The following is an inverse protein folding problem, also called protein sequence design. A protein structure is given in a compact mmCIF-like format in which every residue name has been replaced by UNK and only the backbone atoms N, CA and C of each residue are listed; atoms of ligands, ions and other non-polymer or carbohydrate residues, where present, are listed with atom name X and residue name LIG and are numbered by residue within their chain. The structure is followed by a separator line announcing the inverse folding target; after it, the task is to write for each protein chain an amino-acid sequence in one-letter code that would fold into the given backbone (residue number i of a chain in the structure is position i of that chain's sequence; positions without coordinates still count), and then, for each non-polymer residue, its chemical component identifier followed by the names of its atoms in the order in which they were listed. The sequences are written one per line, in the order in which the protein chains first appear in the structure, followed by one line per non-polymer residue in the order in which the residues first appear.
data_IF_698723279429
#
_entry.id   IF_698723279429
#
_cell.length_a   1.000
_cell.length_b   1.000
_cell.length_c   1.000
_cell.angle_alpha   90.00
_cell.angle_beta   90.00
_cell.angle_gamma   90.00
#
_symmetry.space_group_name_H-M   'P 1'
#
loop_
_entity.id
_entity.type
_entity.pdbx_description
1 polymer ?
#
# COMPACT_ATOMS: atom_id res chain seq x y z
N UNK A 1 -10.92 22.68 -6.22
CA UNK A 1 -10.70 20.78 -5.69
C UNK A 1 -8.87 21.70 -5.85
N UNK A 2 -7.89 20.87 -4.76
CA UNK A 2 -7.45 20.98 -4.21
C UNK A 2 -6.87 20.11 -3.53
N UNK A 3 -5.88 19.23 -3.92
CA UNK A 3 -4.78 17.88 -2.75
C UNK A 3 -5.07 18.71 -1.12
N UNK A 4 -4.97 18.21 0.08
CA UNK A 4 -4.91 18.83 1.51
C UNK A 4 -4.35 17.98 2.33
N UNK A 5 -4.38 16.86 1.97
CA UNK A 5 -3.37 15.90 2.66
C UNK A 5 -3.38 14.50 2.04
N UNK A 6 -2.37 13.46 2.51
CA UNK A 6 -2.50 12.25 1.98
C UNK A 6 -2.35 11.73 2.85
N UNK A 7 -2.90 10.51 3.30
CA UNK A 7 -2.85 9.23 4.09
C UNK A 7 -2.25 8.00 3.75
N UNK A 8 -1.30 6.94 4.56
CA UNK A 8 -0.47 5.73 4.06
C UNK A 8 -0.99 5.14 4.56
N UNK A 9 -1.32 3.64 3.94
CA UNK A 9 -1.94 2.26 5.20
C UNK A 9 -0.96 1.34 4.56
N UNK A 10 0.55 1.18 4.84
CA UNK A 10 1.11 -0.03 4.79
C UNK A 10 0.55 -1.41 5.46
N UNK A 11 -0.03 -2.19 4.29
CA UNK A 11 -0.73 -3.37 4.28
C UNK A 11 0.16 -4.63 4.74
N UNK A 12 0.37 -5.51 5.49
CA UNK A 12 0.69 -7.17 5.48
C UNK A 12 0.00 -8.18 5.63
N UNK A 13 0.30 -9.01 4.02
CA UNK A 13 -1.54 -9.86 4.25
C UNK A 13 -0.44 -11.63 4.17
N UNK A 14 -0.61 -12.33 5.59
CA UNK A 14 0.08 -13.60 6.05
C UNK A 14 -0.70 -14.55 4.77
N UNK A 15 0.32 -15.19 4.15
CA UNK A 15 -0.33 -16.55 3.10
C UNK A 15 -0.13 -17.66 3.47
N UNK A 16 -0.86 -18.67 3.40
CA UNK A 16 -1.08 -19.38 4.56
C UNK A 16 -1.99 -20.68 3.29
N UNK A 17 -1.15 -21.71 2.67
CA UNK A 17 0.31 -22.15 2.98
C UNK A 17 0.73 -20.85 1.94
N UNK A 18 2.20 -20.51 2.24
CA UNK A 18 3.36 -20.01 2.12
C UNK A 18 3.25 -20.49 0.18
N UNK A 19 3.69 -19.44 -1.02
CA UNK A 19 3.83 -20.05 -2.08
C UNK A 19 5.71 -19.71 -2.57
N UNK A 20 5.96 -20.81 -3.44
CA UNK A 20 6.97 -20.45 -4.45
C UNK A 20 7.16 -19.77 -5.38
N UNK A 21 8.83 -19.88 -6.37
CA UNK A 21 8.96 -19.33 -7.26
C UNK A 21 10.14 -19.17 -7.45
N UNK A 22 11.04 -19.27 -8.77
CA UNK A 22 11.79 -19.36 -9.14
C UNK A 22 13.24 -19.14 -8.18
N UNK A 23 12.72 -17.61 -7.41
CA UNK A 23 13.85 -17.01 -6.66
C UNK A 23 13.76 -17.06 -5.16
N UNK A 24 12.42 -18.00 -4.80
CA UNK A 24 12.56 -17.72 -3.45
C UNK A 24 10.83 -18.32 -2.83
N UNK A 25 10.30 -18.00 -1.80
CA UNK A 25 9.29 -18.39 -1.18
C UNK A 25 8.36 -17.14 -0.87
N UNK A 26 7.06 -17.24 -0.93
CA UNK A 26 6.50 -16.02 -0.15
C UNK A 26 5.38 -16.66 0.70
N UNK A 27 5.71 -15.84 1.90
CA UNK A 27 5.00 -15.87 3.36
C UNK A 27 3.94 -14.72 3.39
N UNK A 28 4.14 -13.32 2.70
CA UNK A 28 3.54 -12.48 3.09
C UNK A 28 2.92 -12.10 1.64
N UNK A 29 2.01 -11.11 1.28
CA UNK A 29 1.07 -10.64 0.24
C UNK A 29 1.61 -9.14 0.86
N UNK A 30 2.19 -8.09 1.09
CA UNK A 30 2.23 -6.64 1.47
C UNK A 30 1.34 -5.64 0.12
N UNK A 31 0.92 -4.68 0.14
CA UNK A 31 0.64 -3.93 0.06
C UNK A 31 0.21 -1.95 0.55
N UNK A 32 0.48 -1.16 -0.25
CA UNK A 32 0.20 0.60 0.09
C UNK A 32 -0.80 0.63 -0.32
N UNK A 33 -1.78 0.84 0.47
CA UNK A 33 -3.13 1.91 -0.08
C UNK A 33 -2.63 3.22 0.35
N UNK A 34 -3.01 4.28 -0.53
CA UNK A 34 -3.01 5.47 -0.51
C UNK A 34 -4.10 6.25 -0.28
N UNK A 35 -4.57 7.21 0.37
CA UNK A 35 -5.91 7.74 0.41
C UNK A 35 -5.47 9.57 -0.15
N UNK A 36 -5.77 10.18 -0.76
CA UNK A 36 -5.92 11.69 -1.10
C UNK A 36 -7.12 12.43 -0.74
N UNK A 37 -7.05 13.21 0.06
CA UNK A 37 -8.04 14.27 0.28
C UNK A 37 -7.99 15.26 -0.19
N UNK A 38 -8.94 15.99 -0.32
CA UNK A 38 -8.97 17.36 -1.06
C UNK A 38 -9.90 18.49 -0.82
N UNK A 39 -9.77 19.57 -0.84
CA UNK A 39 -10.37 20.83 0.04
C UNK A 39 -12.15 21.17 -0.23
N UNK A 40 -12.70 19.88 -1.07
CA UNK A 40 -14.07 19.55 -1.18
C UNK A 40 -14.85 18.59 -0.73
N UNK A 41 -14.04 17.96 0.61
CA UNK A 41 -14.34 16.90 0.91
C UNK A 41 -14.38 15.50 0.19
N UNK A 42 -14.33 15.55 -0.62
CA UNK A 42 -13.88 14.55 -1.86
C UNK A 42 -12.53 14.10 -1.46
N UNK A 43 -12.30 12.16 -1.08
CA UNK A 43 -11.25 11.50 -1.06
C UNK A 43 -10.93 10.64 -2.15
N UNK A 44 -9.57 10.02 -2.93
CA UNK A 44 -9.45 9.46 -3.90
C UNK A 44 -8.43 7.67 -3.46
N UNK A 45 -8.88 7.20 -4.28
CA UNK A 45 -8.11 5.67 -3.14
C UNK A 45 -6.97 4.94 -4.55
N UNK A 46 -5.82 4.77 -4.28
CA UNK A 46 -5.06 4.20 -4.93
C UNK A 46 -3.65 3.56 -4.57
N UNK A 47 -2.96 2.63 -5.23
CA UNK A 47 -1.99 1.52 -4.62
C UNK A 47 -0.52 2.20 -5.13
N UNK A 48 0.52 1.92 -3.95
CA UNK A 48 1.70 2.33 -4.28
C UNK A 48 2.51 0.85 -4.65
N UNK A 49 3.13 1.03 -5.60
CA UNK A 49 4.14 0.33 -6.06
C UNK A 49 5.48 -0.11 -5.26
N UNK A 50 5.72 -0.73 -4.99
CA UNK A 50 7.07 -1.36 -4.11
C UNK A 50 6.91 -1.93 -2.95
N UNK A 51 8.33 -2.13 -1.56
CA UNK A 51 8.20 -2.72 -0.53
C UNK A 51 7.10 -1.76 0.38
N UNK A 52 6.06 -1.90 1.30
CA UNK A 52 4.96 -0.95 1.04
C UNK A 52 5.66 -0.37 2.75
N UNK A 53 6.43 -0.19 3.80
CA UNK A 53 6.83 0.01 4.43
C UNK A 53 7.80 1.12 4.15
N UNK A 54 8.31 0.69 3.67
CA UNK A 54 10.01 1.91 3.10
C UNK A 54 9.07 3.25 2.37
N UNK A 55 8.31 3.08 1.38
CA UNK A 55 7.79 4.18 0.47
C UNK A 55 6.70 4.84 1.59
N UNK A 56 6.04 3.97 2.86
CA UNK A 56 5.14 4.25 3.47
C UNK A 56 5.79 5.33 4.69
N UNK A 57 6.95 5.55 4.28
CA UNK A 57 8.14 6.41 5.62
C UNK A 57 8.73 7.51 5.27
N UNK A 58 8.86 7.13 3.49
CA UNK A 58 9.16 8.26 2.73
C UNK A 58 8.43 9.43 2.53
#
# INVERSE_FOLDING_TARGET
MKITSIDKYPLDFRQDPAWGYSKGWVSNAPALLIEVHTDEGISGWGEGYGPPLPVAEM
#
